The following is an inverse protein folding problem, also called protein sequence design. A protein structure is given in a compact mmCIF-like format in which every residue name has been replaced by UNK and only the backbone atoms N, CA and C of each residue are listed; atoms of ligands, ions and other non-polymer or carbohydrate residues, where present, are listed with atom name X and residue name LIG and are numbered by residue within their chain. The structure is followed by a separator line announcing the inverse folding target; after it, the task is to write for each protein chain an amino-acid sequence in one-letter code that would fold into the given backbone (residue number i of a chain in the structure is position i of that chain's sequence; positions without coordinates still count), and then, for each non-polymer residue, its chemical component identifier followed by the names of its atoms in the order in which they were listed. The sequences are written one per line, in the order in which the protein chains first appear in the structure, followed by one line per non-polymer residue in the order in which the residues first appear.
data_IF_488527086013
#
_entry.id   IF_488527086013
#
_cell.length_a   1.000
_cell.length_b   1.000
_cell.length_c   1.000
_cell.angle_alpha   90.00
_cell.angle_beta   90.00
_cell.angle_gamma   90.00
#
_symmetry.space_group_name_H-M   'P 1'
#
loop_
_entity.id
_entity.type
_entity.pdbx_description
1 polymer ?
#
# COMPACT_ATOMS: atom_id res chain seq x y z
N UNK A 1 -8.32 -7.61 22.66
CA UNK A 1 -9.48 -7.61 22.06
C UNK A 1 -9.23 -9.28 20.59
N UNK A 2 -9.95 -10.48 21.70
CA UNK A 2 -9.16 -11.75 20.93
C UNK A 2 -10.01 -11.84 19.46
N UNK A 3 -9.39 -11.68 18.14
CA UNK A 3 -10.64 -11.97 17.21
C UNK A 3 -10.55 -13.83 17.17
N UNK A 4 -12.01 -13.56 17.08
CA UNK A 4 -12.46 -15.49 16.44
C UNK A 4 -11.34 -15.44 14.98
N UNK A 5 -10.81 -16.83 15.17
CA UNK A 5 -10.04 -17.57 13.68
C UNK A 5 -10.51 -17.37 12.66
N UNK A 6 -12.25 -17.27 12.58
CA UNK A 6 -13.22 -17.23 11.54
C UNK A 6 -13.04 -16.02 11.21
N UNK A 7 -12.96 -14.61 12.19
CA UNK A 7 -13.01 -13.37 11.57
C UNK A 7 -11.46 -12.72 10.96
N UNK A 8 -10.36 -13.63 11.27
CA UNK A 8 -9.15 -13.76 10.88
C UNK A 8 -8.89 -14.46 9.57
N UNK A 9 -9.11 -15.34 9.78
CA UNK A 9 -9.37 -16.02 8.07
C UNK A 9 -10.26 -15.15 6.68
N UNK A 10 -11.10 -14.62 7.13
CA UNK A 10 -11.68 -13.43 6.06
C UNK A 10 -11.10 -12.58 5.92
N UNK A 11 -10.66 -11.77 7.23
CA UNK A 11 -9.60 -10.70 6.81
C UNK A 11 -8.49 -10.47 5.79
N UNK A 12 -7.97 -12.09 5.86
CA UNK A 12 -6.47 -12.71 4.99
C UNK A 12 -7.66 -13.52 3.67
N UNK A 13 -8.31 -13.82 3.60
CA UNK A 13 -8.60 -13.63 2.40
C UNK A 13 -8.60 -12.12 1.61
N UNK A 14 -9.71 -11.31 2.41
CA UNK A 14 -9.81 -10.05 1.49
C UNK A 14 -8.08 -9.51 1.16
N UNK A 15 -7.48 -9.31 2.25
CA UNK A 15 -5.87 -9.20 2.21
C UNK A 15 -5.54 -9.73 0.36
N UNK A 16 -5.47 -11.08 0.35
CA UNK A 16 -4.64 -12.12 -0.51
C UNK A 16 -5.87 -11.37 -1.91
N UNK A 17 -7.32 -11.41 -1.66
CA UNK A 17 -7.85 -10.49 -3.32
C UNK A 17 -7.30 -9.42 -3.31
N UNK A 18 -7.26 -8.64 -2.76
CA UNK A 18 -7.01 -6.59 -2.87
C UNK A 18 -5.53 -7.08 -3.28
N UNK A 19 -4.19 -7.99 -2.69
CA UNK A 19 -3.31 -8.06 -3.31
C UNK A 19 -3.07 -8.31 -4.29
N UNK A 20 -3.69 -9.24 -5.25
CA UNK A 20 -4.04 -9.87 -6.66
C UNK A 20 -4.52 -8.77 -7.47
N UNK A 21 -5.07 -8.00 -7.06
CA UNK A 21 -5.89 -7.26 -7.80
C UNK A 21 -4.56 -5.81 -7.67
N UNK A 22 -4.17 -5.77 -7.09
CA UNK A 22 -3.32 -5.04 -6.65
C UNK A 22 -1.86 -5.00 -7.63
N UNK A 23 -1.53 -6.44 -7.98
CA UNK A 23 -0.53 -6.63 -8.45
C UNK A 23 -1.00 -6.78 -10.23
N UNK A 24 -2.16 -7.18 -10.50
CA UNK A 24 -2.63 -7.06 -11.58
C UNK A 24 -3.27 -5.54 -11.98
N UNK A 25 -3.67 -4.51 -11.17
CA UNK A 25 -3.30 -3.54 -11.78
C UNK A 25 -2.26 -2.19 -11.82
N UNK A 26 -0.76 -3.07 -11.08
CA UNK A 26 0.68 -1.95 -11.49
C UNK A 26 0.74 -2.54 -12.73
N UNK A 27 0.68 -3.91 -13.12
CA UNK A 27 0.88 -4.54 -14.31
C UNK A 27 0.56 -4.09 -15.53
N UNK A 28 -0.52 -3.38 -15.46
CA UNK A 28 -1.45 -3.01 -16.92
C UNK A 28 -0.58 -1.09 -17.03
N UNK A 29 -0.71 -1.24 -18.30
CA UNK A 29 -0.34 0.12 -18.48
C UNK A 29 -1.70 1.05 -18.64
N UNK A 30 -1.23 2.46 -17.65
CA UNK A 30 -2.53 3.55 -17.48
C UNK A 30 -3.33 3.69 -18.46
N UNK A 31 -4.22 3.94 -18.77
CA UNK A 31 -4.90 4.65 -19.85
C UNK A 31 -4.56 6.39 -20.12
N UNK A 32 -4.41 6.32 -21.10
CA UNK A 32 -3.85 7.94 -21.74
C UNK A 32 -4.16 8.99 -20.47
N UNK A 33 -5.40 9.40 -20.60
CA UNK A 33 -5.59 10.29 -19.75
C UNK A 33 -5.23 10.38 -18.29
N UNK A 34 -5.34 9.76 -18.16
CA UNK A 34 -4.60 9.67 -16.20
C UNK A 34 -2.73 9.36 -16.30
N UNK A 35 -2.03 9.65 -17.53
CA UNK A 35 -0.54 9.04 -17.58
C UNK A 35 -0.01 10.58 -16.99
N UNK A 36 -0.30 11.31 -17.19
CA UNK A 36 -0.06 12.64 -16.90
C UNK A 36 0.38 12.75 -15.19
N UNK A 37 -0.50 11.96 -14.26
CA UNK A 37 -1.08 11.65 -12.52
C UNK A 37 -0.54 10.70 -12.58
N UNK A 38 0.54 9.92 -13.02
CA UNK A 38 0.46 8.39 -12.49
C UNK A 38 0.96 8.22 -11.32
N UNK A 39 2.46 9.31 -11.24
CA UNK A 39 2.72 9.28 -9.98
C UNK A 39 1.96 9.51 -8.46
N UNK A 40 1.69 10.85 -8.81
CA UNK A 40 0.24 11.23 -8.20
C UNK A 40 -0.89 9.95 -7.63
N UNK A 41 -1.30 8.77 -8.74
CA UNK A 41 -1.96 8.04 -8.39
C UNK A 41 -1.14 6.32 -7.40
N UNK A 42 -0.23 6.49 -7.73
CA UNK A 42 0.71 5.92 -7.25
C UNK A 42 1.10 5.77 -5.30
N UNK A 43 1.02 7.35 -5.27
CA UNK A 43 1.02 8.12 -3.64
C UNK A 43 -0.40 7.82 -3.31
N UNK A 44 -1.57 8.09 -4.08
CA UNK A 44 -2.67 8.26 -3.51
C UNK A 44 -3.11 6.35 -2.94
N UNK A 45 -2.67 5.23 -4.17
CA UNK A 45 -2.94 4.30 -4.15
C UNK A 45 -1.99 3.76 -2.47
N UNK A 46 -0.64 3.77 -2.32
CA UNK A 46 0.04 3.62 -0.84
C UNK A 46 -0.55 4.18 0.05
N UNK A 47 -1.34 5.29 -0.18
CA UNK A 47 -2.28 5.98 1.11
C UNK A 47 -3.07 5.06 1.75
N UNK A 48 -4.23 4.98 0.51
CA UNK A 48 -5.31 4.08 0.02
C UNK A 48 -4.94 2.57 1.31
N UNK A 49 -4.31 2.27 0.56
CA UNK A 49 -3.57 0.73 0.89
C UNK A 49 -2.87 0.57 2.70
N UNK A 50 -2.06 1.77 2.77
CA UNK A 50 -1.92 1.85 4.60
C UNK A 50 -3.31 1.86 5.64
N UNK A 51 -4.17 2.64 4.64
CA UNK A 51 -5.69 2.88 5.40
C UNK A 51 -6.33 1.96 5.45
N UNK A 52 -6.58 1.13 4.33
CA UNK A 52 -7.34 0.16 3.96
C UNK A 52 -7.09 -1.26 5.09
N UNK A 53 -5.62 -1.54 5.18
CA UNK A 53 -4.89 -2.49 5.83
C UNK A 53 -4.89 -2.50 7.38
N UNK A 54 -4.76 -1.17 7.94
CA UNK A 54 -5.23 -0.45 9.19
C UNK A 54 -5.87 -0.45 9.89
N UNK A 55 -7.47 -0.64 9.20
CA UNK A 55 -8.98 -0.82 9.24
C UNK A 55 -9.25 -2.18 9.32
N UNK A 56 -8.58 -2.99 8.08
CA UNK A 56 -9.11 -4.15 8.26
C UNK A 56 -8.71 -5.25 9.17
N UNK A 57 -7.43 -4.78 10.33
CA UNK A 57 -6.47 -5.20 11.01
C UNK A 57 -6.75 -4.71 12.21
N UNK A 58 -7.22 -3.54 12.06
CA UNK A 58 -8.07 -2.66 13.50
C UNK A 58 -6.34 -2.80 14.15
N UNK A 59 -5.47 -2.29 13.70
CA UNK A 59 -4.58 -1.71 13.85
C UNK A 59 -4.28 -0.61 14.91
N UNK A 60 -3.95 -0.90 16.16
CA UNK A 60 -3.86 -0.11 17.02
C UNK A 60 -2.09 0.32 18.30
N UNK A 61 -1.53 -0.32 17.76
CA UNK A 61 -0.12 -0.62 18.50
C UNK A 61 0.83 0.24 17.60
N UNK A 62 1.84 0.78 17.44
CA UNK A 62 3.25 1.68 16.81
C UNK A 62 3.53 0.67 16.25
N UNK A 63 3.55 -0.52 17.21
CA UNK A 63 4.71 -1.91 16.18
C UNK A 63 3.80 -2.25 15.19
N UNK A 64 2.98 -2.75 15.34
CA UNK A 64 2.33 -3.30 13.65
C UNK A 64 2.10 -1.94 12.80
N UNK A 65 1.47 -1.51 13.29
CA UNK A 65 1.76 0.01 12.45
C UNK A 65 2.75 0.41 11.12
N UNK A 66 3.81 0.53 12.07
CA UNK A 66 5.38 0.47 11.12
C UNK A 66 5.30 -1.00 10.67
N UNK A 67 5.27 -1.95 11.02
CA UNK A 67 5.57 -3.38 10.69
C UNK A 67 4.94 -3.04 8.93
N UNK A 68 3.36 -2.86 9.31
CA UNK A 68 2.56 -2.61 7.34
C UNK A 68 2.87 -1.79 6.54
N UNK A 69 3.50 -0.77 7.45
CA UNK A 69 3.94 0.74 6.50
C UNK A 69 5.59 -0.29 5.41
N UNK A 70 6.34 -0.62 6.41
CA UNK A 70 7.39 -1.49 6.07
C UNK A 70 7.05 -2.71 5.19
N UNK A 71 6.41 -3.29 5.39
CA UNK A 71 5.29 -4.42 4.27
C UNK A 71 5.30 -4.01 2.86
N UNK A 72 4.20 -2.64 3.37
CA UNK A 72 4.08 -1.94 1.95
C UNK A 72 5.31 -1.19 1.52
N UNK A 73 5.80 -0.48 1.59
CA UNK A 73 7.03 0.03 1.20
C UNK A 73 7.96 -0.73 0.55
N UNK A 74 8.02 -1.95 0.92
CA UNK A 74 8.93 -3.13 0.25
C UNK A 74 8.22 -3.56 -1.03
N UNK A 75 7.00 -3.44 -0.72
CA UNK A 75 5.75 -3.78 -1.87
C UNK A 75 6.24 -2.80 -3.00
N UNK A 76 6.20 -1.91 -2.72
CA UNK A 76 5.79 -0.84 -3.19
C UNK A 76 7.71 -0.84 -4.53
N UNK A 77 8.54 -1.19 -3.74
CA UNK A 77 9.80 -1.68 -4.28
C UNK A 77 9.67 -2.62 -5.29
N UNK A 78 9.31 -4.10 -4.61
CA UNK A 78 9.17 -5.18 -5.23
C UNK A 78 8.35 -5.01 -6.41
N UNK A 79 7.22 -4.24 -6.63
CA UNK A 79 6.13 -3.71 -8.06
C UNK A 79 7.39 -3.11 -9.05
N UNK A 80 8.29 -2.06 -8.80
CA UNK A 80 9.02 -1.07 -9.57
C UNK A 80 9.91 -2.02 -10.40
N UNK A 81 10.43 -3.45 -9.61
CA UNK A 81 11.70 -4.50 -9.80
C UNK A 81 10.40 -5.75 -10.94
N UNK A 82 9.14 -5.57 -10.34
CA UNK A 82 8.93 -6.31 -11.06
C UNK A 82 8.72 -6.29 -12.33
N UNK A 83 7.84 -4.58 -12.64
CA UNK A 83 7.81 -3.94 -14.08
C UNK A 83 9.08 -3.92 -15.03
N UNK A 84 9.92 -3.77 -13.84
CA UNK A 84 11.37 -3.54 -15.19
C UNK A 84 11.85 -4.88 -15.40
N UNK A 85 11.60 -5.81 -14.69
CA UNK A 85 11.74 -7.46 -15.11
C UNK A 85 10.95 -8.07 -15.62
N UNK A 86 9.41 -7.51 -15.99
CA UNK A 86 8.69 -7.99 -17.05
C UNK A 86 9.11 -7.62 -18.30
N UNK A 87 9.84 -6.54 -18.80
CA UNK A 87 10.74 -5.83 -19.71
C UNK A 87 11.10 -7.27 -20.66
N UNK A 88 12.04 -7.87 -19.79
CA UNK A 88 12.67 -8.66 -20.07
C UNK A 88 12.12 -10.67 -20.76
N UNK A 89 11.00 -10.43 -21.01
CA UNK A 89 10.08 -11.63 -21.32
C UNK A 89 9.57 -11.66 -22.62
N UNK A 90 8.97 -9.95 -22.54
CA UNK A 90 8.46 -9.48 -23.92
C UNK A 90 9.28 -8.74 -25.15
N UNK A 91 8.98 -9.46 -26.35
CA UNK A 91 9.94 -8.33 -27.24
C UNK A 91 9.59 -6.74 -27.05
N UNK A 92 8.45 -6.57 -27.16
CA UNK A 92 7.83 -5.27 -26.86
C UNK A 92 7.85 -4.94 -25.50
N UNK A 93 8.82 -3.16 -25.00
CA UNK A 93 8.52 -3.44 -23.39
C UNK A 93 7.31 -3.21 -22.62
N UNK A 94 6.69 -4.06 -21.98
CA UNK A 94 5.30 -3.66 -21.64
C UNK A 94 5.68 -2.65 -20.14
N UNK A 95 6.71 -2.55 -19.71
CA UNK A 95 6.48 -1.24 -18.52
C UNK A 95 7.41 -0.39 -18.65
N UNK A 96 8.18 0.63 -18.14
CA UNK A 96 9.14 1.72 -17.93
C UNK A 96 10.27 0.84 -17.46
N UNK A 97 11.30 1.66 -17.38
CA UNK A 97 12.09 1.28 -16.43
C UNK A 97 12.28 1.63 -14.87
N UNK A 98 13.07 0.92 -13.66
CA UNK A 98 12.39 1.06 -12.22
C UNK A 98 12.37 3.02 -12.39
N UNK A 99 11.33 3.49 -11.85
CA UNK A 99 11.42 4.79 -11.44
C UNK A 99 11.64 4.81 -10.24
N UNK A 100 12.47 6.02 -9.51
CA UNK A 100 12.92 6.09 -8.01
C UNK A 100 11.96 7.29 -7.78
N UNK A 101 10.92 8.59 -8.89
CA UNK A 101 10.17 9.24 -8.45
C UNK A 101 8.85 8.30 -8.00
N UNK A 102 8.51 7.62 -8.44
CA UNK A 102 7.44 6.86 -8.16
C UNK A 102 7.52 6.13 -7.14
N UNK A 103 8.69 5.70 -6.07
CA UNK A 103 8.82 5.10 -5.24
C UNK A 103 8.90 6.28 -3.87
N UNK A 104 9.57 7.15 -4.59
CA UNK A 104 9.14 8.74 -3.46
C UNK A 104 7.79 9.06 -3.26
N UNK A 105 7.01 9.05 -4.13
CA UNK A 105 5.31 9.43 -4.25
C UNK A 105 4.62 8.28 -3.31
N UNK A 106 5.31 6.96 -3.60
CA UNK A 106 4.73 5.47 -2.57
C UNK A 106 4.57 5.85 -1.33
N UNK A 107 5.87 6.51 -0.94
CA UNK A 107 6.67 6.79 0.71
C UNK A 107 6.13 8.09 0.74
N UNK A 108 5.60 8.97 0.07
CA UNK A 108 5.21 9.96 0.29
C UNK A 108 3.78 9.32 0.81
N UNK A 109 2.93 9.29 -0.26
CA UNK A 109 1.76 8.47 0.65
C UNK A 109 1.35 7.78 2.03
N UNK A 110 2.51 7.06 2.38
CA UNK A 110 2.91 5.78 3.16
C UNK A 110 3.10 7.16 4.25
N UNK A 111 3.77 7.92 4.28
CA UNK A 111 3.70 9.08 5.34
C UNK A 111 2.73 9.73 5.38
N UNK A 112 1.76 10.10 4.62
CA UNK A 112 0.88 11.10 4.28
C UNK A 112 -0.05 10.42 5.33
N UNK A 113 -0.63 9.10 5.14
CA UNK A 113 -1.31 8.47 6.09
C UNK A 113 -0.59 7.84 7.82
N UNK A 114 0.39 7.81 7.61
CA UNK A 114 0.86 7.75 9.11
C UNK A 114 0.57 9.02 9.63
N UNK A 115 0.92 10.11 9.21
CA UNK A 115 0.47 11.43 10.15
C UNK A 115 -1.22 11.46 10.32
N UNK A 116 -1.94 10.39 9.41
CA UNK A 116 -3.68 11.06 9.84
C UNK A 116 -3.15 10.02 11.08
N UNK A 117 -2.59 8.53 10.81
CA UNK A 117 -3.10 7.87 11.84
C UNK A 117 -2.20 7.87 13.16
N UNK A 118 -1.27 8.72 13.05
CA UNK A 118 -0.52 9.43 14.43
C UNK A 118 -2.04 10.11 15.38
N UNK A 119 -2.13 10.94 14.56
CA UNK A 119 -2.92 12.19 15.20
C UNK A 119 -4.31 11.40 15.78
N UNK A 120 -4.95 10.40 15.23
CA UNK A 120 -5.85 9.19 15.46
C UNK A 120 -5.58 8.71 16.92
N UNK A 121 -4.80 7.77 17.09
CA UNK A 121 -3.77 7.29 17.85
C UNK A 121 -3.23 7.87 19.22
N UNK A 122 -3.33 9.15 19.15
CA UNK A 122 -2.99 10.41 20.02
C UNK A 122 -4.22 10.77 20.54
N UNK A 123 -5.44 11.18 19.91
CA UNK A 123 -6.58 11.78 20.38
C UNK A 123 -7.43 10.14 21.31
N UNK A 124 -7.09 8.80 20.70
CA UNK A 124 -7.75 7.50 21.30
C UNK A 124 -6.75 7.46 22.56
N UNK A 125 -6.06 7.52 22.44
CA UNK A 125 -5.03 7.75 24.01
C UNK A 125 -5.04 8.48 24.83
N UNK A 126 -5.33 9.81 24.45
CA UNK A 126 -6.36 10.63 25.47
C UNK A 126 -7.21 10.57 26.11
N UNK A 127 -8.29 9.91 25.30
CA UNK A 127 -9.52 9.47 25.91
C UNK A 127 -9.76 8.39 27.21
N UNK A 128 -8.58 8.22 26.66
CA UNK A 128 -8.55 6.10 27.60
C UNK A 128 -7.68 6.84 28.90
N UNK A 129 -7.34 7.94 29.02
CA UNK A 129 -6.19 8.63 30.02
C UNK A 129 -7.33 9.39 31.03
N UNK A 130 -8.42 10.01 30.56
CA UNK A 130 -9.53 10.20 31.55
C UNK A 130 -10.41 9.61 31.83
#
# INVERSE_FOLDING_TARGET
MTFSNKNLYIRIIILIIALIVAIYCFMIKLPVPFRKVDTELHGLFYFSAAAFINILFLIRTIKDHILVLSLLFLFSALVEFAQEYSNTFYTKRIHGNFDPIDLKFNLLGLVSFSIFWFLFYISLKSQNKN
#
